data_IF_342589508856
#
_entry.id   IF_342589508856
#
_cell.length_a   1.000
_cell.length_b   1.000
_cell.length_c   1.000
_cell.angle_alpha   90.00
_cell.angle_beta   90.00
_cell.angle_gamma   90.00
#
_symmetry.space_group_name_H-M   'P 1'
#
loop_
_entity.id
_entity.type
_entity.pdbx_description
1 polymer ?
#
# COMPACT_ATOMS: atom_id res chain seq x y z
N UNK A 1 -1.64 10.76 2.96
CA UNK A 1 -1.02 9.28 2.51
C UNK A 1 -1.58 8.63 1.53
N UNK A 2 -1.41 8.05 0.59
CA UNK A 2 -2.35 7.60 -0.41
C UNK A 2 -3.45 5.93 0.08
N UNK A 3 -2.86 5.68 0.64
CA UNK A 3 -3.33 3.99 0.71
C UNK A 3 -4.04 4.17 1.93
N UNK A 4 -3.09 4.26 3.35
CA UNK A 4 -2.80 3.84 4.68
C UNK A 4 -3.04 4.54 5.83
N UNK A 5 -4.21 4.88 6.91
CA UNK A 5 -4.07 5.55 7.77
C UNK A 5 -3.21 5.12 9.05
N UNK A 6 -2.45 5.80 9.67
CA UNK A 6 -1.68 5.67 10.68
C UNK A 6 -0.58 4.51 10.11
N UNK A 7 -0.17 4.03 9.07
CA UNK A 7 0.43 2.78 8.74
C UNK A 7 0.53 1.71 8.47
N UNK A 8 -1.17 2.04 8.71
CA UNK A 8 -1.81 0.51 8.05
C UNK A 8 -3.09 0.53 7.11
N UNK A 9 -2.96 -0.67 6.25
CA UNK A 9 -4.83 -1.11 5.99
C UNK A 9 -5.89 -1.11 6.89
N UNK A 10 -6.78 -1.26 6.48
CA UNK A 10 -8.35 -1.44 6.71
C UNK A 10 -8.96 -2.37 5.83
N UNK A 11 -8.19 -3.77 6.29
CA UNK A 11 -8.10 -4.79 5.28
C UNK A 11 -9.75 -5.53 4.72
N UNK A 12 -10.90 -4.88 5.92
CA UNK A 12 -12.25 -5.27 5.88
C UNK A 12 -13.01 -3.85 4.64
N UNK A 13 -12.18 -2.45 4.83
CA UNK A 13 -12.77 -1.97 4.06
C UNK A 13 -12.14 -2.07 2.74
N UNK A 14 -10.92 -2.47 2.49
CA UNK A 14 -10.43 -2.84 0.93
C UNK A 14 -11.00 -3.87 0.54
N UNK A 15 -11.79 -4.97 1.22
CA UNK A 15 -12.24 -6.24 0.58
C UNK A 15 -13.44 -5.84 0.51
N UNK A 16 -14.37 -5.02 0.96
CA UNK A 16 -15.88 -4.39 0.77
C UNK A 16 -15.43 -4.18 -0.46
N UNK A 17 -14.34 -2.88 -0.33
CA UNK A 17 -14.11 -2.00 -1.78
C UNK A 17 -14.05 -2.51 -3.04
N UNK A 18 -13.49 -3.83 -3.30
CA UNK A 18 -12.94 -4.87 -4.46
C UNK A 18 -14.20 -5.60 -4.70
N UNK A 19 -14.96 -6.05 -3.58
CA UNK A 19 -15.62 -6.64 -4.11
C UNK A 19 -17.33 -6.22 -4.48
N UNK A 20 -17.02 -4.82 -3.95
CA UNK A 20 -18.52 -3.95 -4.90
C UNK A 20 -17.82 -3.81 -6.43
N UNK A 21 -16.59 -3.17 -6.29
CA UNK A 21 -15.46 -2.92 -8.19
C UNK A 21 -16.35 -4.22 -8.89
N UNK A 22 -15.83 -5.88 -8.03
CA UNK A 22 -16.18 -6.85 -8.94
C UNK A 22 -17.14 -7.02 -9.31
N UNK A 23 -18.54 -6.92 -8.28
CA UNK A 23 -20.03 -6.55 -8.41
C UNK A 23 -20.30 -6.09 -9.78
N UNK A 24 -19.59 -5.33 -10.07
CA UNK A 24 -20.32 -4.25 -11.34
C UNK A 24 -19.02 -4.84 -12.55
N UNK A 25 -17.73 -5.08 -12.50
CA UNK A 25 -16.61 -5.38 -13.84
C UNK A 25 -15.94 -6.63 -13.34
N UNK A 26 -15.67 -8.12 -13.81
CA UNK A 26 -14.87 -8.71 -13.69
C UNK A 26 -13.49 -8.53 -13.72
N UNK A 27 -13.19 -7.95 -12.67
CA UNK A 27 -11.67 -7.78 -12.48
C UNK A 27 -10.69 -8.88 -11.96
N UNK A 28 -10.31 -9.46 -13.02
CA UNK A 28 -8.99 -10.48 -12.32
C UNK A 28 -8.57 -10.61 -11.88
N UNK A 29 -8.70 -11.78 -10.16
CA UNK A 29 -7.70 -11.98 -8.97
C UNK A 29 -6.60 -11.19 -9.38
N UNK A 30 -5.90 -11.86 -10.40
CA UNK A 30 -4.20 -11.81 -10.42
C UNK A 30 -4.12 -10.51 -11.27
N UNK A 31 -5.15 -9.58 -11.71
CA UNK A 31 -4.77 -8.50 -11.67
C UNK A 31 -4.55 -6.85 -10.45
N UNK A 32 -5.72 -7.75 -9.55
CA UNK A 32 -5.63 -7.03 -8.49
C UNK A 32 -4.71 -7.12 -7.72
N UNK A 33 -3.88 -8.73 -7.55
CA UNK A 33 -2.80 -9.11 -6.94
C UNK A 33 -1.56 -8.07 -6.86
N UNK A 34 -1.63 -8.52 -8.66
CA UNK A 34 -0.52 -7.57 -8.51
C UNK A 34 -0.30 -5.42 -8.82
N UNK A 35 -1.99 -5.25 -8.77
CA UNK A 35 -2.15 -4.06 -8.57
C UNK A 35 -2.23 -3.59 -6.97
N UNK A 36 -1.88 -4.40 -6.04
CA UNK A 36 -1.61 -4.61 -4.44
C UNK A 36 0.65 -4.38 -4.50
N UNK A 37 0.95 -5.75 -5.11
CA UNK A 37 1.93 -6.15 -5.24
C UNK A 37 3.08 -4.01 -5.65
N UNK A 38 2.50 -4.17 -6.92
CA UNK A 38 3.28 -2.94 -7.65
C UNK A 38 3.22 -1.38 -6.44
N UNK A 39 2.33 -1.06 -5.59
CA UNK A 39 2.85 0.21 -4.78
C UNK A 39 3.69 -0.34 -3.26
N UNK A 40 3.45 -2.21 -2.94
CA UNK A 40 4.40 -2.41 -2.05
C UNK A 40 5.67 -2.42 -2.56
N UNK A 41 6.39 -2.58 -3.87
CA UNK A 41 7.54 -2.62 -4.08
C UNK A 41 8.00 -1.08 -4.47
N UNK A 42 7.27 -0.57 -4.52
CA UNK A 42 7.55 0.77 -4.95
C UNK A 42 7.89 1.33 -3.59
N UNK A 43 7.38 0.98 -2.35
CA UNK A 43 7.65 1.39 -1.17
C UNK A 43 9.18 1.10 -0.66
N UNK A 44 9.33 -0.74 -1.26
CA UNK A 44 11.00 -0.85 -1.02
C UNK A 44 12.48 -0.36 -1.94
N UNK A 45 11.75 0.44 -2.84
CA UNK A 45 12.68 0.60 -3.48
C UNK A 45 12.66 2.13 -3.64
N UNK A 46 12.06 3.06 -3.40
CA UNK A 46 11.91 4.37 -3.97
C UNK A 46 12.18 5.45 -2.45
N UNK A 47 13.45 5.41 -2.29
CA UNK A 47 13.44 6.55 -0.98
C UNK A 47 13.90 7.83 -0.88
N UNK A 48 13.04 8.53 -2.05
CA UNK A 48 12.96 9.85 -2.60
C UNK A 48 13.40 11.18 -1.27
N UNK A 49 12.62 10.83 -0.47
CA UNK A 49 12.48 11.84 0.80
C UNK A 49 13.78 11.84 1.13
N UNK A 50 14.70 10.53 1.47
CA UNK A 50 16.22 10.84 1.82
C UNK A 50 16.90 11.52 1.16
N UNK A 51 16.73 11.58 -0.17
CA UNK A 51 17.44 12.03 -1.08
C UNK A 51 17.19 13.94 -0.67
N UNK A 52 15.82 14.26 -0.43
CA UNK A 52 15.32 15.53 -0.11
C UNK A 52 15.84 16.21 1.33
N UNK A 53 15.93 14.83 2.38
CA UNK A 53 16.54 15.09 3.38
C UNK A 53 18.14 15.68 3.37
N UNK A 54 18.36 14.50 2.88
CA UNK A 54 20.50 14.15 3.28
C UNK A 54 20.69 14.90 1.93
N UNK A 55 20.30 15.04 0.72
CA UNK A 55 21.00 15.88 -0.47
C UNK A 55 20.60 16.99 -0.54
N UNK A 56 19.09 17.32 -0.35
CA UNK A 56 18.49 18.95 -0.35
C UNK A 56 18.53 19.30 0.66
N UNK A 57 18.79 19.17 1.73
CA UNK A 57 18.54 19.93 3.15
C UNK A 57 17.33 20.11 3.36
N UNK A 58 16.20 19.37 2.66
CA UNK A 58 14.69 19.47 3.05
C UNK A 58 14.09 18.48 3.76
N UNK A 59 13.16 18.69 4.97
CA UNK A 59 12.73 18.21 6.23
C UNK A 59 11.10 18.66 5.58
N UNK A 60 10.79 18.68 4.58
CA UNK A 60 9.47 19.23 4.28
C UNK A 60 8.92 17.47 4.19
N UNK A 61 9.61 16.45 4.29
CA UNK A 61 9.30 15.00 3.55
C UNK A 61 9.58 14.19 4.64
N UNK A 62 10.05 14.92 5.56
CA UNK A 62 10.58 13.63 7.01
C UNK A 62 9.15 12.47 7.29
N UNK A 63 8.19 13.54 7.54
CA UNK A 63 6.69 12.91 8.46
C UNK A 63 6.44 11.36 7.53
N UNK A 64 6.69 12.20 6.06
CA UNK A 64 6.05 10.70 4.58
C UNK A 64 6.94 10.05 4.65
N UNK A 65 7.78 9.73 5.29
CA UNK A 65 9.06 8.71 5.18
C UNK A 65 8.65 8.30 6.28
N UNK A 66 8.32 8.43 7.43
CA UNK A 66 8.09 7.44 8.69
C UNK A 66 7.04 7.05 8.59
N UNK A 67 5.94 7.33 7.98
CA UNK A 67 4.34 6.88 7.68
C UNK A 67 4.64 5.68 6.84
N UNK A 68 5.41 5.82 5.56
CA UNK A 68 5.31 5.09 4.48
C UNK A 68 6.13 3.87 5.03
N UNK A 69 7.32 4.58 6.25
CA UNK A 69 7.96 3.14 6.71
C UNK A 69 7.76 2.23 7.20
N UNK A 70 6.13 2.84 7.99
CA UNK A 70 5.35 2.49 9.09
C UNK A 70 4.06 1.18 8.61
N UNK A 71 4.01 1.94 7.17
CA UNK A 71 2.82 0.99 6.04
C UNK A 71 3.59 -0.05 5.55
N UNK A 72 4.58 0.32 5.34
CA UNK A 72 5.55 -0.90 4.64
C UNK A 72 6.27 -2.02 5.90
N UNK A 73 6.60 -1.54 6.77
CA UNK A 73 6.65 -2.78 7.58
C UNK A 73 5.37 -3.40 8.03
N UNK A 74 4.59 -2.58 8.38
CA UNK A 74 2.83 -3.85 8.54
C UNK A 74 2.34 -4.20 7.64
N UNK A 75 2.52 -3.90 6.05
CA UNK A 75 2.12 -4.72 4.95
C UNK A 75 3.08 -5.72 4.99
N UNK A 76 4.73 -5.68 4.83
CA UNK A 76 5.23 -7.02 4.78
C UNK A 76 5.10 -8.16 5.44
N UNK A 77 4.89 -7.78 6.62
CA UNK A 77 4.48 -8.39 8.11
C UNK A 77 2.95 -9.28 7.51
N UNK A 78 2.41 -8.66 6.90
CA UNK A 78 1.03 -8.97 6.73
C UNK A 78 0.76 -9.23 4.92
N UNK A 79 1.77 -9.70 4.24
CA UNK A 79 1.45 -9.31 2.74
C UNK A 79 0.74 -10.76 2.23
N UNK A 80 0.69 -11.95 2.52
CA UNK A 80 -0.52 -12.70 2.27
C UNK A 80 -2.01 -12.13 3.04
N UNK A 81 -2.25 -11.63 3.57
CA UNK A 81 -3.54 -11.20 4.55
C UNK A 81 -4.12 -9.82 3.29
N UNK A 82 -2.91 -8.88 2.79
CA UNK A 82 -3.38 -7.98 2.16
C UNK A 82 -3.52 -8.62 1.07
N UNK A 83 -3.08 -9.40 0.37
CA UNK A 83 -3.15 -10.47 -1.24
C UNK A 83 -4.60 -11.05 -0.90
N UNK A 84 -4.70 -11.56 0.34
CA UNK A 84 -6.24 -12.24 0.38
C UNK A 84 -7.18 -11.55 0.05
N UNK A 85 -7.26 -10.08 1.09
CA UNK A 85 -8.11 -8.75 0.62
C UNK A 85 -8.49 -8.28 -0.34
N UNK A 86 -7.37 -8.63 -1.29
CA UNK A 86 -7.37 -7.82 -2.85
C UNK A 86 -7.69 -9.15 -3.76
N UNK A 87 -7.45 -9.93 -3.36
CA UNK A 87 -7.38 -11.08 -4.34
C UNK A 87 -8.94 -12.07 -4.50
N UNK A 88 -9.20 -11.99 -2.94
CA UNK A 88 -10.07 -13.36 -2.77
C UNK A 88 -11.42 -12.40 -1.91
N UNK A 89 -11.71 -11.22 -2.04
CA UNK A 89 -12.54 -10.64 -1.51
C UNK A 89 -13.88 -11.66 -2.38
N UNK A 90 -14.93 -11.69 -1.43
CA UNK A 90 -16.07 -12.73 -2.11
C UNK A 90 -16.85 -11.66 -3.21
#
# INVERSE_FOLDING_TARGET
MQFGVEGVFDLERVAAFVSGYRSVIPLEPAALLDAARRPWWKRMTDFWQLEFHYARGDHSYDSLFIADEALLHWWTERLDEVERAFGNAP
#
